data_IF_920725619782
#
_entry.id   IF_920725619782
#
_cell.length_a   1.000
_cell.length_b   1.000
_cell.length_c   1.000
_cell.angle_alpha   90.00
_cell.angle_beta   90.00
_cell.angle_gamma   90.00
#
_symmetry.space_group_name_H-M   'P 1'
#
loop_
_entity.id
_entity.type
_entity.pdbx_description
1 polymer ?
#
# COMPACT_ATOMS: atom_id res chain seq x y z
N UNK A 1 76.33 -5.55 26.28
CA UNK A 1 75.85 -5.26 25.02
C UNK A 1 76.26 -3.28 25.85
N UNK A 2 77.70 -2.96 25.48
CA UNK A 2 78.01 -1.65 25.88
C UNK A 2 77.12 -0.63 24.95
N UNK A 3 77.25 0.66 25.82
CA UNK A 3 76.69 1.72 25.53
C UNK A 3 77.15 1.89 23.80
N UNK A 4 77.77 1.77 23.31
CA UNK A 4 78.45 1.97 21.96
C UNK A 4 77.77 1.21 20.86
N UNK A 5 77.45 0.29 21.23
CA UNK A 5 76.54 -0.91 20.27
C UNK A 5 75.20 -0.05 20.06
N UNK A 6 74.93 0.61 21.46
CA UNK A 6 73.20 1.21 21.28
C UNK A 6 73.32 1.94 20.49
N UNK A 7 74.02 2.97 20.44
CA UNK A 7 74.35 3.94 19.68
C UNK A 7 74.03 3.87 17.96
N UNK A 8 75.40 3.03 18.11
CA UNK A 8 75.37 3.01 16.70
C UNK A 8 74.01 2.14 15.96
N UNK A 9 73.40 0.75 16.60
CA UNK A 9 72.04 0.36 16.20
C UNK A 9 71.16 1.57 15.99
N UNK A 10 70.86 2.48 16.73
CA UNK A 10 70.18 3.86 16.77
C UNK A 10 70.24 4.21 15.39
N UNK A 11 71.24 4.15 15.35
CA UNK A 11 72.07 5.46 14.03
C UNK A 11 71.76 4.93 12.77
N UNK A 12 71.83 3.64 12.79
CA UNK A 12 71.86 2.40 11.63
C UNK A 12 70.08 2.18 11.55
N UNK A 13 69.56 2.48 12.36
CA UNK A 13 68.17 1.67 12.04
C UNK A 13 67.41 3.14 11.26
N UNK A 14 67.69 4.28 11.57
CA UNK A 14 67.75 5.60 11.40
C UNK A 14 68.11 5.57 10.03
N UNK A 15 69.02 5.71 9.91
CA UNK A 15 69.12 5.49 8.07
C UNK A 15 69.02 4.53 7.80
N UNK A 16 68.65 3.53 7.76
CA UNK A 16 67.83 2.43 6.87
C UNK A 16 66.01 2.83 6.67
N UNK A 17 65.70 3.43 7.93
CA UNK A 17 64.16 4.44 7.82
C UNK A 17 64.09 5.27 7.06
N UNK A 18 64.84 6.58 7.00
CA UNK A 18 65.31 7.39 6.06
C UNK A 18 65.30 7.57 4.62
N UNK A 19 65.73 5.70 4.32
CA UNK A 19 66.69 5.69 2.71
C UNK A 19 65.46 4.83 2.35
N UNK A 20 64.63 4.12 3.12
CA UNK A 20 63.75 3.06 2.46
C UNK A 20 62.38 3.44 2.66
N UNK A 21 61.97 4.08 3.72
CA UNK A 21 60.61 4.71 4.26
C UNK A 21 59.91 5.59 3.06
N UNK A 22 60.45 6.55 3.29
CA UNK A 22 60.32 7.94 2.57
C UNK A 22 59.98 7.89 0.76
N UNK A 23 60.89 7.27 0.27
CA UNK A 23 60.70 7.02 -1.46
C UNK A 23 60.00 6.05 -1.74
N UNK A 24 59.29 5.26 -1.00
CA UNK A 24 58.57 4.37 -1.23
C UNK A 24 57.14 4.53 -0.61
N UNK A 25 56.86 5.21 0.30
CA UNK A 25 55.37 5.78 1.03
C UNK A 25 55.09 6.89 0.07
N UNK A 26 55.71 7.93 0.01
CA UNK A 26 55.28 9.12 -0.95
C UNK A 26 54.75 8.71 -2.02
N UNK A 27 54.84 8.05 -3.21
CA UNK A 27 53.61 7.54 -4.08
C UNK A 27 52.76 7.08 -3.53
N UNK A 28 52.44 6.08 -2.94
CA UNK A 28 51.27 5.71 -2.39
C UNK A 28 50.51 6.62 -1.57
N UNK A 29 50.93 7.25 -1.12
CA UNK A 29 50.21 8.67 -0.73
C UNK A 29 49.66 9.45 -1.52
N UNK A 30 50.57 10.10 -2.06
CA UNK A 30 50.19 10.76 -3.73
C UNK A 30 49.24 10.10 -4.69
N UNK A 31 49.24 8.80 -5.22
CA UNK A 31 47.99 8.17 -5.74
C UNK A 31 46.89 7.74 -4.96
N UNK A 32 46.96 7.62 -3.34
CA UNK A 32 45.91 7.87 -2.34
C UNK A 32 45.37 9.13 -2.71
N UNK A 33 45.93 10.29 -2.78
CA UNK A 33 45.12 11.14 -2.49
C UNK A 33 44.75 11.80 -4.16
N UNK A 34 45.34 11.55 -5.22
CA UNK A 34 44.71 11.61 -6.45
C UNK A 34 43.66 10.64 -7.07
N UNK A 35 43.63 9.58 -6.39
CA UNK A 35 42.48 8.35 -6.31
C UNK A 35 41.18 9.05 -5.62
N UNK A 36 41.48 9.65 -4.04
CA UNK A 36 40.40 10.24 -3.57
C UNK A 36 39.83 11.48 -4.25
N UNK A 37 41.11 12.55 -5.14
CA UNK A 37 40.48 13.38 -5.29
C UNK A 37 39.55 13.21 -6.68
N UNK A 38 40.46 12.38 -7.38
CA UNK A 38 39.65 11.99 -8.65
C UNK A 38 37.64 11.41 -8.26
N UNK A 39 38.30 10.83 -7.25
CA UNK A 39 36.92 10.08 -7.04
C UNK A 39 35.70 10.64 -6.43
N UNK A 40 35.99 11.74 -5.42
CA UNK A 40 35.38 12.50 -5.15
C UNK A 40 34.84 13.52 -6.31
N UNK A 41 36.07 14.46 -6.97
CA UNK A 41 35.24 14.66 -8.05
C UNK A 41 34.86 14.62 -9.12
N UNK A 42 34.15 12.94 -9.75
CA UNK A 42 33.96 12.80 -10.71
C UNK A 42 32.45 12.00 -9.96
N UNK A 43 32.59 11.20 -8.90
CA UNK A 43 31.70 10.36 -8.37
C UNK A 43 30.79 10.97 -7.41
N UNK A 44 31.07 12.14 -6.75
CA UNK A 44 30.23 12.70 -5.62
C UNK A 44 29.23 13.94 -6.34
N UNK A 45 30.33 14.71 -6.92
CA UNK A 45 29.92 16.35 -7.26
C UNK A 45 28.93 16.16 -8.89
N UNK A 46 29.05 15.29 -9.79
CA UNK A 46 28.16 14.75 -10.71
C UNK A 46 26.65 14.37 -10.50
N UNK A 47 26.59 13.03 -9.61
CA UNK A 47 24.86 12.78 -9.23
C UNK A 47 24.81 13.87 -7.77
N UNK A 48 25.15 14.86 -7.15
CA UNK A 48 24.76 15.57 -6.61
C UNK A 48 24.58 17.09 -6.90
N UNK A 49 25.63 17.09 -8.04
CA UNK A 49 24.71 18.26 -9.41
C UNK A 49 23.52 17.73 -10.09
N UNK A 50 23.36 16.71 -10.25
CA UNK A 50 22.58 16.18 -11.01
C UNK A 50 20.95 16.22 -9.98
N UNK A 51 21.29 15.33 -9.01
CA UNK A 51 20.30 15.71 -8.03
C UNK A 51 19.66 17.05 -7.14
N UNK A 52 20.62 18.08 -7.50
CA UNK A 52 20.17 19.32 -7.23
C UNK A 52 19.55 20.07 -8.48
N UNK A 53 20.27 19.61 -9.50
CA UNK A 53 18.83 20.04 -10.52
C UNK A 53 17.75 19.08 -10.78
N UNK A 54 17.42 18.53 -10.57
CA UNK A 54 16.49 17.49 -10.48
C UNK A 54 15.29 18.28 -9.39
N UNK A 55 16.24 18.59 -7.90
CA UNK A 55 15.27 19.50 -7.24
C UNK A 55 14.80 20.27 -7.72
N UNK A 56 15.94 21.66 -8.27
CA UNK A 56 16.12 22.77 -8.61
C UNK A 56 14.19 22.85 -9.68
N UNK A 57 14.45 21.77 -10.49
CA UNK A 57 13.15 21.77 -11.60
C UNK A 57 12.06 21.31 -10.96
N UNK A 58 12.24 20.44 -9.85
CA UNK A 58 11.12 19.77 -9.21
C UNK A 58 10.18 21.37 -8.65
N UNK A 59 11.08 21.78 -7.73
CA UNK A 59 10.56 22.85 -7.52
C UNK A 59 10.10 24.02 -8.43
N UNK A 60 10.74 24.44 -9.45
CA UNK A 60 10.36 25.27 -10.72
C UNK A 60 9.05 24.40 -11.24
N UNK A 61 8.55 22.81 -10.91
CA UNK A 61 7.22 22.73 -11.91
C UNK A 61 6.37 22.96 -10.74
N UNK A 62 6.43 23.01 -9.68
CA UNK A 62 5.61 22.82 -8.30
C UNK A 62 5.10 24.47 -8.17
N UNK A 63 6.22 25.40 -8.18
CA UNK A 63 5.67 27.03 -8.04
C UNK A 63 4.55 27.06 -8.52
N UNK A 64 4.18 26.94 -10.15
CA UNK A 64 2.89 26.86 -10.72
C UNK A 64 2.04 26.37 -9.90
N UNK A 65 1.77 25.60 -9.44
CA UNK A 65 0.46 24.94 -9.19
C UNK A 65 0.54 25.49 -7.53
N UNK A 66 1.70 25.67 -6.59
CA UNK A 66 1.31 26.19 -5.20
C UNK A 66 1.03 27.99 -5.57
N UNK A 67 1.35 28.19 -6.73
CA UNK A 67 0.95 29.68 -7.28
C UNK A 67 -0.47 29.40 -7.45
N UNK A 68 -1.10 28.77 -8.51
CA UNK A 68 -2.37 28.71 -8.82
C UNK A 68 -3.21 28.68 -7.42
N UNK A 69 -2.86 27.40 -6.86
CA UNK A 69 -3.55 27.08 -5.77
C UNK A 69 -3.92 28.20 -4.82
N UNK A 70 -2.85 28.96 -4.34
CA UNK A 70 -2.69 30.59 -3.52
C UNK A 70 -3.83 31.62 -4.48
N UNK A 71 -3.86 31.30 -5.62
CA UNK A 71 -4.23 32.60 -6.24
C UNK A 71 -5.71 32.05 -6.18
N UNK A 72 -6.42 30.84 -6.07
CA UNK A 72 -7.57 30.16 -5.94
C UNK A 72 -8.02 30.16 -4.64
N UNK A 73 -7.05 30.14 -3.73
CA UNK A 73 -7.71 30.12 -2.04
C UNK A 73 -8.18 31.49 -1.64
N UNK A 74 -8.77 32.28 -2.23
CA UNK A 74 -9.92 33.39 -1.42
C UNK A 74 -11.27 32.69 -2.44
N UNK A 75 -11.27 31.72 -3.42
CA UNK A 75 -12.14 31.16 -3.99
C UNK A 75 -13.08 30.05 -3.26
N UNK A 76 -12.04 29.64 -2.60
CA UNK A 76 -12.71 27.95 -1.59
C UNK A 76 -11.37 28.23 -0.36
N UNK A 77 -12.40 28.75 0.50
CA UNK A 77 -11.65 28.99 1.85
C UNK A 77 -11.66 27.66 2.93
N UNK A 78 -12.47 26.69 2.96
CA UNK A 78 -12.70 25.46 3.18
C UNK A 78 -11.12 24.52 3.23
N UNK A 79 -10.90 24.48 1.71
CA UNK A 79 -9.74 23.79 1.42
C UNK A 79 -8.45 24.10 2.34
N UNK A 80 -8.10 25.09 2.80
CA UNK A 80 -6.79 25.90 3.78
C UNK A 80 -6.73 25.54 4.86
N UNK A 81 -6.94 24.76 5.38
CA UNK A 81 -7.40 24.18 6.64
C UNK A 81 -6.37 22.75 6.82
N UNK A 82 -6.63 22.04 5.05
CA UNK A 82 -6.00 20.82 5.24
C UNK A 82 -4.69 20.61 4.28
N UNK A 83 -3.40 21.03 4.05
CA UNK A 83 -2.88 21.21 3.35
C UNK A 83 -1.39 21.53 3.54
N UNK A 84 -1.07 21.94 4.44
CA UNK A 84 0.12 22.56 4.61
C UNK A 84 1.65 21.81 5.48
N UNK A 85 0.89 21.17 6.09
CA UNK A 85 1.76 20.10 6.86
C UNK A 85 2.36 19.00 6.65
N UNK A 86 1.40 17.71 5.65
CA UNK A 86 1.37 16.09 5.50
C UNK A 86 2.43 16.45 3.90
N UNK A 87 2.24 17.14 2.71
CA UNK A 87 2.73 16.89 1.67
C UNK A 87 4.35 17.63 2.31
N UNK A 88 4.33 18.06 2.61
CA UNK A 88 5.77 18.60 3.17
C UNK A 88 6.74 16.82 3.28
N UNK A 89 6.14 16.34 4.38
CA UNK A 89 6.73 14.77 4.95
C UNK A 89 6.33 14.08 3.78
N UNK A 90 5.53 13.98 3.19
CA UNK A 90 5.62 12.81 2.20
C UNK A 90 6.26 13.82 0.63
N UNK A 91 6.49 14.62 0.61
CA UNK A 91 7.59 15.02 -0.67
C UNK A 91 8.85 14.81 -0.18
N UNK A 92 9.33 15.55 0.81
CA UNK A 92 10.71 15.34 1.53
C UNK A 92 10.86 13.17 1.51
N UNK A 93 10.02 12.74 1.86
CA UNK A 93 10.20 11.22 2.19
C UNK A 93 10.27 10.24 0.62
N UNK A 94 9.34 11.39 -0.06
CA UNK A 94 9.93 10.71 -1.93
C UNK A 94 11.19 10.96 -1.87
N UNK A 95 12.37 12.51 -1.91
CA UNK A 95 13.44 12.86 -2.51
C UNK A 95 14.36 11.89 -1.84
N UNK A 96 14.19 11.74 -0.20
CA UNK A 96 15.18 11.32 0.45
C UNK A 96 14.92 8.91 -0.30
N UNK A 97 13.92 8.95 -0.58
CA UNK A 97 13.83 7.70 -0.95
C UNK A 97 14.46 7.61 -2.35
N UNK A 98 14.16 8.58 -3.16
CA UNK A 98 14.46 8.28 -4.83
C UNK A 98 16.18 8.97 -4.29
N UNK A 99 16.49 9.48 -3.55
CA UNK A 99 18.21 9.32 -3.92
C UNK A 99 18.66 8.24 -3.37
N UNK A 100 18.08 7.30 -2.33
CA UNK A 100 18.68 5.82 -1.65
C UNK A 100 18.59 5.09 -2.92
N UNK A 101 17.08 4.97 -4.00
CA UNK A 101 17.30 3.84 -4.91
C UNK A 101 18.29 4.42 -6.06
N UNK A 102 18.70 5.67 -6.56
CA UNK A 102 19.28 5.48 -7.46
C UNK A 102 20.80 5.55 -7.21
N UNK A 103 20.97 5.82 -5.74
CA UNK A 103 22.01 5.23 -5.06
C UNK A 103 22.70 4.09 -4.80
N UNK A 104 21.98 3.29 -4.82
CA UNK A 104 21.87 1.78 -4.46
C UNK A 104 22.09 0.96 -6.03
N UNK A 105 20.85 1.81 -7.01
CA UNK A 105 21.53 1.12 -8.58
C UNK A 105 23.05 1.33 -9.14
N UNK A 106 23.56 2.45 -8.70
CA UNK A 106 24.68 3.38 -8.50
C UNK A 106 25.39 2.05 -8.66
N UNK A 107 25.65 2.03 -7.24
CA UNK A 107 26.28 0.86 -6.72
C UNK A 107 26.64 -0.04 -7.28
N UNK A 108 25.23 -1.05 -7.45
CA UNK A 108 24.81 -2.27 -8.27
C UNK A 108 25.26 -2.25 -9.53
N UNK A 109 25.51 -1.03 -10.21
CA UNK A 109 26.29 -1.37 -11.51
C UNK A 109 27.33 -1.43 -11.41
N UNK A 110 28.27 -0.85 -10.69
CA UNK A 110 29.70 -0.70 -10.45
C UNK A 110 30.68 -1.86 -9.17
N UNK A 111 29.51 -2.43 -9.00
CA UNK A 111 30.37 -3.53 -8.25
C UNK A 111 30.62 -4.50 -9.22
N UNK A 112 31.39 -4.90 -10.00
CA UNK A 112 31.72 -5.90 -10.87
C UNK A 112 31.80 -7.52 -9.79
N UNK A 113 31.24 -7.89 -9.40
CA UNK A 113 31.00 -8.79 -8.98
C UNK A 113 30.39 -10.30 -9.49
N UNK A 114 31.10 -11.63 -9.23
CA UNK A 114 31.52 -12.42 -10.38
C UNK A 114 30.45 -13.66 -10.93
N UNK A 115 29.04 -13.25 -10.30
CA UNK A 115 27.61 -14.29 -10.71
C UNK A 115 27.11 -13.21 -11.56
N UNK A 116 26.93 -13.14 -12.81
CA UNK A 116 26.17 -12.92 -13.83
C UNK A 116 24.52 -13.59 -13.70
N UNK A 117 23.79 -14.27 -13.30
CA UNK A 117 22.34 -14.26 -12.71
C UNK A 117 21.83 -13.61 -11.64
N UNK A 118 22.67 -13.40 -10.69
CA UNK A 118 22.42 -13.08 -9.23
C UNK A 118 21.98 -10.95 -9.08
N UNK A 119 22.79 -10.33 -10.66
CA UNK A 119 22.23 -9.04 -10.61
C UNK A 119 20.72 -8.86 -11.19
N UNK A 120 20.28 -9.29 -12.03
CA UNK A 120 19.20 -9.78 -12.29
C UNK A 120 17.83 -9.99 -11.12
N UNK A 121 17.78 -11.10 -10.27
CA UNK A 121 17.20 -11.24 -8.87
C UNK A 121 17.42 -10.20 -8.09
N UNK A 122 19.13 -9.10 -7.57
CA UNK A 122 18.48 -8.00 -6.98
C UNK A 122 17.87 -6.71 -6.99
N UNK A 123 18.03 -6.82 -8.64
CA UNK A 123 17.33 -5.48 -9.29
C UNK A 123 15.67 -5.98 -9.33
N UNK A 124 15.31 -7.11 -9.49
CA UNK A 124 13.72 -7.68 -9.87
C UNK A 124 13.42 -7.58 -8.13
N UNK A 125 14.23 -8.24 -6.91
CA UNK A 125 13.41 -7.95 -5.53
C UNK A 125 13.31 -6.79 -5.01
N UNK A 126 14.06 -5.48 -5.62
CA UNK A 126 14.36 -4.16 -5.18
C UNK A 126 13.49 -3.75 -5.75
N UNK A 127 12.89 -3.61 -6.82
CA UNK A 127 11.18 -3.28 -7.81
C UNK A 127 9.93 -4.01 -7.22
N UNK A 128 10.33 -5.06 -6.59
CA UNK A 128 9.20 -5.70 -5.80
C UNK A 128 8.78 -5.28 -4.47
N UNK A 129 9.93 -5.20 -3.59
CA UNK A 129 9.62 -4.26 -2.63
C UNK A 129 9.32 -2.85 -2.85
N UNK A 130 9.52 -2.13 -3.57
CA UNK A 130 9.28 -1.01 -3.94
C UNK A 130 7.44 -0.63 -4.33
N UNK A 131 7.44 -1.86 -5.06
CA UNK A 131 5.63 -2.11 -5.29
C UNK A 131 5.31 -2.37 -3.75
N UNK A 132 5.44 -3.52 -3.35
CA UNK A 132 5.18 -3.41 -1.68
C UNK A 132 4.89 -2.66 -1.04
N UNK A 133 5.37 -1.49 -0.63
CA UNK A 133 6.02 -0.55 0.37
C UNK A 133 5.20 0.65 -0.29
N UNK A 134 4.72 0.86 -1.25
CA UNK A 134 3.56 1.94 -1.68
C UNK A 134 2.07 1.19 -0.94
N UNK A 135 1.85 -0.08 -1.38
CA UNK A 135 0.68 -0.72 -0.96
C UNK A 135 -0.13 -0.46 0.46
N UNK A 136 1.11 -0.41 1.44
CA UNK A 136 0.94 -0.99 2.91
C UNK A 136 0.89 0.61 3.62
N UNK A 137 0.57 1.43 2.94
CA UNK A 137 0.53 2.81 3.99
C UNK A 137 -0.52 3.55 3.80
N UNK A 138 -1.82 3.61 2.78
CA UNK A 138 -2.73 4.40 2.68
C UNK A 138 -4.26 4.55 3.33
N UNK A 139 -3.85 3.86 4.76
CA UNK A 139 -5.52 3.51 4.91
C UNK A 139 -5.75 4.37 6.53
N UNK A 140 -4.80 5.43 6.61
CA UNK A 140 -4.44 6.07 8.07
C UNK A 140 -4.92 7.79 8.47
N UNK A 141 -5.34 8.24 7.32
CA UNK A 141 -5.76 9.43 7.34
C UNK A 141 -7.20 9.64 6.88
N UNK A 142 -8.07 10.16 8.24
CA UNK A 142 -9.40 9.19 8.57
C UNK A 142 -10.75 10.40 7.23
N UNK A 143 -10.08 11.28 6.70
CA UNK A 143 -10.78 11.58 5.44
C UNK A 143 -11.11 10.86 4.02
N UNK A 144 -9.49 10.40 3.24
CA UNK A 144 -9.01 10.14 2.42
C UNK A 144 -8.79 8.74 2.27
N UNK A 145 -8.50 7.80 3.38
CA UNK A 145 -9.16 6.27 3.94
C UNK A 145 -10.32 6.14 3.45
N UNK A 146 -11.40 6.68 4.18
CA UNK A 146 -12.40 6.30 3.70
C UNK A 146 -13.11 5.98 1.97
N UNK A 147 -12.39 7.12 1.36
CA UNK A 147 -12.57 6.96 -0.06
C UNK A 147 -12.02 5.96 -0.73
N UNK A 148 -10.44 5.49 -0.09
CA UNK A 148 -9.83 4.91 -0.54
C UNK A 148 -10.62 3.17 -0.04
N UNK A 149 -11.29 2.60 0.89
CA UNK A 149 -11.71 2.21 1.85
C UNK A 149 -12.88 1.48 0.76
N UNK A 150 -13.91 2.66 0.08
CA UNK A 150 -15.00 2.33 -0.64
C UNK A 150 -14.43 1.74 -1.70
N UNK A 151 -13.09 2.19 -2.51
CA UNK A 151 -13.01 1.43 -3.35
C UNK A 151 -12.21 -0.22 -3.62
N UNK A 152 -12.15 -0.22 -2.77
CA UNK A 152 -11.65 -1.77 -1.51
C UNK A 152 -12.79 -2.39 -1.75
N UNK A 153 -14.01 -1.48 -1.03
CA UNK A 153 -15.16 -2.22 -0.91
C UNK A 153 -15.70 -2.93 -2.48
N UNK A 154 -15.59 -1.57 -3.02
CA UNK A 154 -16.17 -2.08 -4.71
C UNK A 154 -15.21 -3.38 -5.35
N UNK A 155 -14.14 -3.31 -5.31
CA UNK A 155 -13.12 -4.20 -5.44
C UNK A 155 -13.48 -5.47 -5.02
N UNK A 156 -13.87 -5.65 -3.76
CA UNK A 156 -14.21 -7.06 -2.79
C UNK A 156 -15.73 -7.44 -3.94
N UNK A 157 -17.15 -6.67 -4.05
CA UNK A 157 -17.94 -7.01 -4.90
C UNK A 157 -17.84 -6.99 -6.12
N UNK A 158 -16.52 -6.62 -6.65
CA UNK A 158 -16.15 -7.26 -7.97
C UNK A 158 -15.99 -9.02 -8.40
N UNK A 159 -15.32 -8.82 -7.06
CA UNK A 159 -14.54 -10.00 -6.91
C UNK A 159 -15.38 -11.57 -6.10
N UNK A 160 -16.13 -10.56 -5.58
CA UNK A 160 -17.84 -11.71 -5.20
C UNK A 160 -18.71 -11.72 -6.37
N UNK A 161 -18.68 -10.36 -7.61
CA UNK A 161 -19.85 -10.83 -8.94
C UNK A 161 -18.81 -11.86 -9.62
N UNK A 162 -17.70 -12.28 -9.86
CA UNK A 162 -17.27 -13.08 -10.72
C UNK A 162 -17.43 -13.99 -10.11
N UNK A 163 -17.22 -14.49 -8.66
CA UNK A 163 -17.65 -15.93 -8.17
C UNK A 163 -19.13 -16.47 -7.98
N UNK A 164 -20.18 -15.20 -8.03
CA UNK A 164 -21.48 -15.11 -8.72
C UNK A 164 -21.51 -15.64 -10.34
N UNK A 165 -20.78 -15.55 -10.96
CA UNK A 165 -20.93 -15.43 -12.32
C UNK A 165 -20.10 -17.08 -12.51
N UNK A 166 -19.15 -17.45 -11.77
CA UNK A 166 -18.74 -18.85 -11.72
C UNK A 166 -19.54 -19.61 -11.19
N UNK A 167 -20.32 -19.32 -10.27
CA UNK A 167 -21.25 -20.29 -9.62
C UNK A 167 -22.74 -20.43 -10.37
N UNK A 168 -23.10 -19.73 -11.44
CA UNK A 168 -24.13 -19.26 -12.19
C UNK A 168 -24.00 -20.49 -13.16
N UNK A 169 -22.61 -20.39 -13.86
CA UNK A 169 -22.22 -21.10 -15.23
C UNK A 169 -22.20 -22.83 -14.54
N UNK A 170 -21.95 -23.15 -13.20
CA UNK A 170 -22.05 -24.53 -13.06
C UNK A 170 -23.94 -24.88 -12.28
N UNK A 171 -24.54 -23.85 -12.40
CA UNK A 171 -26.27 -23.82 -11.73
C UNK A 171 -27.36 -22.96 -12.90
N UNK A 172 -27.03 -23.62 -14.00
CA UNK A 172 -28.36 -23.11 -15.19
C UNK A 172 -28.47 -21.47 -14.73
N UNK A 173 -27.20 -21.06 -14.86
CA UNK A 173 -27.61 -19.45 -14.95
C UNK A 173 -27.93 -18.68 -13.53
N UNK A 174 -28.32 -19.50 -12.31
CA UNK A 174 -29.01 -19.58 -11.24
C UNK A 174 -27.76 -19.18 -10.72
N UNK A 175 -28.13 -17.86 -9.34
CA UNK A 175 -27.21 -17.46 -8.45
C UNK A 175 -27.80 -18.20 -6.83
N UNK A 176 -26.48 -17.91 -5.99
CA UNK A 176 -27.41 -18.88 -4.64
C UNK A 176 -28.76 -18.54 -4.39
N UNK A 177 -29.23 -19.88 -3.90
CA UNK A 177 -30.94 -19.32 -3.66
C UNK A 177 -31.07 -18.81 -1.88
N UNK A 178 -30.14 -18.86 -1.29
CA UNK A 178 -30.50 -18.22 -0.11
C UNK A 178 -29.67 -17.18 0.00
N UNK A 179 -30.39 -15.80 0.88
CA UNK A 179 -30.24 -14.53 0.58
C UNK A 179 -29.38 -14.47 1.85
N UNK A 180 -28.48 -13.12 2.03
CA UNK A 180 -27.58 -12.28 2.72
C UNK A 180 -26.45 -13.30 2.84
N UNK A 181 -25.78 -13.73 4.36
CA UNK A 181 -24.44 -14.24 4.35
C UNK A 181 -24.60 -15.88 4.09
N UNK A 182 -26.21 -16.51 4.27
CA UNK A 182 -25.67 -17.66 3.74
C UNK A 182 -26.31 -18.25 2.58
N UNK A 183 -26.17 -16.97 1.55
CA UNK A 183 -25.76 -17.01 0.00
C UNK A 183 -24.48 -16.97 -0.32
N UNK A 184 -23.54 -16.05 0.42
CA UNK A 184 -22.49 -15.77 0.21
C UNK A 184 -21.35 -16.85 0.87
N UNK A 185 -22.22 -17.34 1.74
CA UNK A 185 -21.11 -18.99 2.51
C UNK A 185 -21.30 -19.90 1.82
N UNK A 186 -22.68 -20.18 0.22
CA UNK A 186 -22.48 -21.15 -0.85
C UNK A 186 -21.12 -21.17 -1.60
N UNK A 187 -20.61 -19.50 -1.79
CA UNK A 187 -19.39 -19.68 -2.97
C UNK A 187 -18.56 -19.44 -2.25
N UNK A 188 -18.41 -19.62 -0.86
CA UNK A 188 -16.89 -20.27 0.07
C UNK A 188 -16.86 -21.19 0.43
N UNK A 189 -18.25 -22.17 0.69
CA UNK A 189 -18.47 -23.70 0.65
C UNK A 189 -17.97 -24.84 -0.62
N UNK A 190 -18.44 -24.16 -1.28
CA UNK A 190 -18.50 -24.33 -3.10
C UNK A 190 -17.26 -24.28 -3.31
N UNK A 191 -16.13 -23.37 -2.81
CA UNK A 191 -14.87 -23.02 -3.40
C UNK A 191 -14.68 -22.61 -4.37
N UNK A 192 -16.15 -21.50 -4.88
CA UNK A 192 -15.84 -20.53 -5.60
C UNK A 192 -15.10 -19.57 -5.32
N UNK A 193 -15.34 -18.97 -3.68
CA UNK A 193 -14.96 -18.15 -3.59
C UNK A 193 -14.16 -18.01 -1.83
N UNK A 194 -13.60 -18.70 -1.51
CA UNK A 194 -12.55 -19.55 -0.15
C UNK A 194 -11.96 -18.52 0.55
N UNK A 195 -11.75 -16.97 0.13
CA UNK A 195 -10.88 -16.42 1.49
C UNK A 195 -11.69 -15.23 1.95
N UNK A 196 -11.95 -15.67 3.39
CA UNK A 196 -12.90 -14.67 3.89
C UNK A 196 -12.75 -13.61 4.00
N UNK A 197 -11.64 -12.61 3.70
CA UNK A 197 -11.21 -11.55 3.49
C UNK A 197 -11.71 -11.24 2.24
N UNK A 198 -12.37 -11.23 1.27
CA UNK A 198 -13.51 -10.99 0.41
C UNK A 198 -15.13 -10.26 0.95
N UNK A 199 -15.21 -10.73 1.97
CA UNK A 199 -16.79 -10.78 2.41
C UNK A 199 -16.26 -9.61 3.46
N UNK A 200 -15.56 -9.15 4.04
CA UNK A 200 -15.53 -8.06 4.77
C UNK A 200 -15.13 -6.55 4.29
N UNK A 201 -15.40 -5.57 4.44
CA UNK A 201 -14.98 -3.89 4.25
C UNK A 201 -13.73 -3.48 5.14
N UNK A 202 -12.34 -3.48 4.43
CA UNK A 202 -11.85 -2.62 4.98
C UNK A 202 -12.18 -1.59 6.37
N UNK A 203 -13.33 -1.00 6.51
CA UNK A 203 -13.69 0.29 6.84
C UNK A 203 -14.12 -0.08 8.15
N UNK A 204 -14.86 -1.20 8.43
CA UNK A 204 -14.79 -1.74 9.59
C UNK A 204 -13.62 -2.55 10.49
N UNK A 205 -13.09 -1.33 11.55
CA UNK A 205 -12.06 -1.30 12.00
C UNK A 205 -11.75 -3.03 12.77
N UNK A 206 -10.21 -3.07 12.15
CA UNK A 206 -9.90 -4.61 12.21
C UNK A 206 -10.41 -4.70 13.65
N UNK A 207 -9.73 -3.73 14.57
CA UNK A 207 -9.82 -4.06 16.31
C UNK A 207 -10.71 -4.16 16.56
N UNK A 208 -12.14 -4.15 15.99
CA UNK A 208 -13.11 -4.38 16.57
C UNK A 208 -13.83 -5.90 16.26
N UNK A 209 -13.57 -5.99 15.09
CA UNK A 209 -14.18 -6.73 14.77
C UNK A 209 -13.17 -8.58 15.57
N UNK A 210 -11.55 -8.40 15.25
CA UNK A 210 -11.08 -8.78 16.24
C UNK A 210 -11.07 -9.27 17.57
N UNK A 211 -11.18 -8.00 17.89
CA UNK A 211 -11.69 -8.27 19.81
C UNK A 211 -13.08 -8.72 19.63
N UNK A 212 -14.26 -8.63 19.62
CA UNK A 212 -15.20 -9.07 19.05
C UNK A 212 -15.30 -10.70 18.91
N UNK A 213 -14.37 -11.09 17.90
CA UNK A 213 -14.15 -12.46 17.49
C UNK A 213 -13.24 -12.99 18.84
N UNK A 214 -11.74 -12.55 19.20
CA UNK A 214 -11.31 -13.10 19.96
C UNK A 214 -11.82 -12.89 21.29
N UNK A 215 -13.15 -12.28 21.83
CA UNK A 215 -13.42 -12.15 23.10
C UNK A 215 -14.53 -13.48 23.04
N UNK A 216 -15.13 -14.08 22.04
CA UNK A 216 -16.25 -14.72 21.77
C UNK A 216 -15.39 -16.22 21.61
N UNK A 217 -14.16 -16.21 21.20
CA UNK A 217 -13.34 -17.49 20.95
C UNK A 217 -12.42 -17.81 21.69
N UNK A 218 -11.64 -16.87 22.31
CA UNK A 218 -10.48 -17.15 22.89
C UNK A 218 -9.79 -16.46 24.40
N UNK A 219 -9.94 -17.36 25.10
CA UNK A 219 -9.66 -17.46 26.26
C UNK A 219 -8.08 -18.37 25.77
N UNK A 220 -7.27 -17.73 25.46
CA UNK A 220 -6.03 -17.95 25.34
C UNK A 220 -5.23 -18.63 24.21
N UNK A 221 -4.19 -17.98 24.05
CA UNK A 221 -2.61 -18.47 23.52
C UNK A 221 -2.27 -18.23 21.78
N UNK A 222 -1.54 -17.35 22.00
CA UNK A 222 -0.35 -17.97 20.51
C UNK A 222 -0.79 -17.15 19.52
N UNK A 223 -0.36 -16.12 18.90
CA UNK A 223 0.05 -15.44 17.82
C UNK A 223 0.30 -15.92 16.24
N UNK A 224 0.53 -17.07 16.24
CA UNK A 224 0.42 -17.46 15.02
C UNK A 224 -0.34 -18.60 14.44
N UNK A 225 -1.69 -18.95 14.68
CA UNK A 225 -2.87 -19.43 13.99
C UNK A 225 -3.50 -18.45 13.50
N UNK A 226 -3.55 -18.90 12.20
CA UNK A 226 -5.02 -18.43 11.38
C UNK A 226 -5.71 -18.30 11.20
N UNK A 227 -6.58 -17.76 12.20
CA UNK A 227 -7.62 -17.81 12.96
C UNK A 227 -9.05 -18.73 11.75
N UNK A 228 -9.17 -19.82 12.07
CA UNK A 228 -10.21 -20.70 11.58
C UNK A 228 -11.74 -19.63 11.73
N UNK A 229 -11.64 -19.24 10.16
CA UNK A 229 -13.26 -18.77 10.65
C UNK A 229 -14.24 -19.63 10.27
N UNK A 230 -15.33 -19.10 11.52
CA UNK A 230 -16.03 -20.05 11.05
C UNK A 230 -17.11 -19.90 9.65
N UNK A 231 -18.08 -20.48 9.58
CA UNK A 231 -19.31 -20.11 8.74
C UNK A 231 -19.42 -18.83 8.34
N UNK A 232 -19.63 -18.33 7.25
CA UNK A 232 -20.14 -16.96 6.90
C UNK A 232 -21.49 -16.82 7.97
N UNK A 233 -21.74 -15.72 8.80
CA UNK A 233 -22.65 -14.93 9.61
C UNK A 233 -22.88 -13.68 9.25
N UNK A 234 -24.10 -13.38 9.88
CA UNK A 234 -24.52 -11.75 9.04
C UNK A 234 -23.94 -10.56 10.31
N UNK A 235 -23.07 -11.18 10.85
CA UNK A 235 -22.56 -10.37 12.15
C UNK A 235 -20.79 -10.35 11.45
N UNK A 236 -20.85 -11.01 10.96
CA UNK A 236 -19.40 -11.10 10.28
C UNK A 236 -18.73 -11.28 8.85
N UNK A 237 -19.67 -11.01 8.08
CA UNK A 237 -19.85 -10.55 6.49
C UNK A 237 -20.27 -9.26 6.87
N UNK A 238 -19.84 -8.11 5.96
CA UNK A 238 -19.85 -6.57 5.76
C UNK A 238 -20.96 -6.50 4.45
N UNK A 239 -21.35 -7.46 3.42
CA UNK A 239 -22.26 -7.10 2.69
C UNK A 239 -23.25 -8.15 2.81
N UNK A 240 -24.19 -7.41 1.70
CA UNK A 240 -25.75 -7.73 1.82
C UNK A 240 -25.76 -8.60 0.70
N UNK A 241 -26.72 -8.95 0.61
CA UNK A 241 -26.69 -10.33 -0.83
C UNK A 241 -28.44 -10.94 -0.59
N UNK A 242 -28.33 -10.09 -2.18
CA UNK A 242 -30.05 -10.98 -2.55
C UNK A 242 -29.98 -11.92 -3.53
N UNK A 243 -30.34 -13.19 -3.36
CA UNK A 243 -30.50 -14.48 -3.56
C UNK A 243 -31.44 -14.86 -4.32
N UNK A 244 -31.56 -15.75 -5.41
CA UNK A 244 -32.79 -16.21 -6.08
C UNK A 244 -32.84 -15.16 -7.63
N UNK A 245 -31.78 -14.27 -7.75
CA UNK A 245 -31.04 -13.93 -8.90
C UNK A 245 -30.56 -14.90 -10.04
N UNK A 246 -30.67 -14.76 -11.85
CA UNK A 246 -30.24 -15.18 -12.60
C UNK A 246 -29.22 -13.89 -12.88
N UNK A 247 -27.95 -14.71 -13.53
CA UNK A 247 -27.18 -14.06 -14.62
C UNK A 247 -27.99 -13.59 -15.71
N UNK A 248 -27.74 -12.20 -16.41
CA UNK A 248 -27.70 -11.98 -17.68
C UNK A 248 -27.32 -11.18 -17.83
N UNK A 249 -26.71 -10.55 -18.83
CA UNK A 249 -25.95 -9.21 -19.62
C UNK A 249 -26.43 -7.98 -19.45
N UNK A 250 -28.08 -8.16 -19.39
CA UNK A 250 -29.15 -7.11 -19.11
C UNK A 250 -30.14 -7.08 -17.85
N UNK A 251 -29.65 -8.01 -16.99
CA UNK A 251 -30.37 -8.09 -15.78
C UNK A 251 -29.09 -7.10 -14.65
N UNK A 252 -29.78 -5.69 -15.08
CA UNK A 252 -29.43 -4.52 -13.95
C UNK A 252 -30.00 -4.53 -12.43
N UNK A 253 -30.62 -6.01 -12.17
CA UNK A 253 -30.87 -6.37 -10.38
C UNK A 253 -29.88 -6.75 -9.59
N UNK A 254 -29.70 -5.16 -8.42
CA UNK A 254 -29.24 -5.54 -7.73
C UNK A 254 -29.03 -6.94 -6.64
N UNK A 255 -27.65 -7.49 -6.64
CA UNK A 255 -27.30 -8.73 -6.42
C UNK A 255 -26.36 -8.95 -4.92
N UNK A 256 -25.81 -7.86 -4.39
CA UNK A 256 -24.90 -7.27 -3.43
C UNK A 256 -24.33 -6.13 -3.41
N UNK A 257 -24.24 -5.78 -1.81
CA UNK A 257 -24.08 -4.42 -1.86
C UNK A 257 -23.59 -4.04 0.18
N UNK A 258 -23.10 -3.18 0.01
CA UNK A 258 -21.80 -2.85 1.40
C UNK A 258 -23.33 -2.65 2.63
N UNK A 259 -22.88 -3.10 3.27
CA UNK A 259 -23.69 -2.79 4.85
C UNK A 259 -23.43 -1.20 5.00
N UNK A 260 -24.75 -0.82 5.33
CA UNK A 260 -24.82 0.62 6.01
C UNK A 260 -23.73 1.24 7.19
N UNK A 261 -23.22 0.12 7.27
CA UNK A 261 -22.27 0.71 9.02
C UNK A 261 -20.92 0.07 8.66
N UNK A 262 -20.38 0.07 7.38
CA UNK A 262 -18.84 -0.25 7.00
C UNK A 262 -18.65 0.74 7.08
N UNK A 263 -18.91 2.14 6.77
CA UNK A 263 -18.72 3.36 6.49
C UNK A 263 -18.80 4.10 7.02
N UNK A 264 -18.60 4.23 8.58
CA UNK A 264 -19.12 4.98 9.66
C UNK A 264 -17.66 6.01 9.95
N UNK A 265 -17.88 7.46 10.02
CA UNK A 265 -16.65 8.09 10.35
C UNK A 265 -16.68 8.40 11.95
N UNK A 266 -17.43 8.25 12.99
CA UNK A 266 -16.76 7.68 13.77
C UNK A 266 -18.18 6.79 14.62
N UNK A 267 -17.28 5.49 15.67
CA UNK A 267 -18.17 4.82 16.80
C UNK A 267 -19.00 5.60 17.36
N UNK A 268 -19.10 6.82 17.97
CA UNK A 268 -20.19 7.50 18.53
C UNK A 268 -21.16 8.50 18.28
N UNK A 269 -21.09 8.92 16.98
CA UNK A 269 -21.91 9.71 16.33
C UNK A 269 -22.39 8.76 14.90
N UNK A 270 -24.15 8.76 15.35
CA UNK A 270 -25.00 8.24 14.47
C UNK A 270 -25.39 9.19 12.85
N UNK A 271 -25.03 10.54 13.40
CA UNK A 271 -24.57 11.64 12.41
C UNK A 271 -24.22 11.73 10.93
N UNK A 272 -24.69 10.56 10.29
CA UNK A 272 -25.11 11.08 9.16
C UNK A 272 -23.40 12.22 7.82
N UNK A 273 -22.67 11.06 7.46
CA UNK A 273 -22.54 11.65 6.34
C UNK A 273 -22.07 9.76 5.58
N UNK A 274 -23.52 9.35 5.16
CA UNK A 274 -23.93 7.94 4.32
C UNK A 274 -23.26 8.82 2.85
N UNK A 275 -22.38 9.37 2.36
CA UNK A 275 -22.33 9.59 0.76
C UNK A 275 -23.27 8.98 -0.09
N UNK A 276 -22.73 7.75 0.03
CA UNK A 276 -23.39 6.26 -0.66
C UNK A 276 -23.02 4.61 -0.62
N UNK A 277 -23.20 4.07 -1.30
CA UNK A 277 -22.60 2.42 -1.23
C UNK A 277 -22.37 2.14 -3.13
N UNK A 278 -21.91 1.18 -2.32
CA UNK A 278 -21.88 -0.09 -3.40
C UNK A 278 -22.48 -0.78 -3.90
N UNK A 279 -23.15 -1.13 -5.06
CA UNK A 279 -23.93 -2.02 -5.69
C UNK A 279 -23.39 -3.16 -6.49
N UNK A 280 -23.59 -4.19 -6.40
CA UNK A 280 -23.38 -5.24 -7.63
C UNK A 280 -24.76 -5.48 -8.05
N UNK A 281 -24.14 -5.88 -9.70
CA UNK A 281 -25.80 -5.85 -10.40
C UNK A 281 -25.25 -7.29 -10.93
N UNK A 282 -26.29 -7.81 -11.16
CA UNK A 282 -26.78 -9.30 -11.39
C UNK A 282 -25.57 -9.61 -12.58
N UNK A 283 -25.53 -8.70 -13.65
CA UNK A 283 -24.78 -8.68 -14.88
C UNK A 283 -23.04 -8.65 -14.69
N UNK A 284 -23.04 -8.65 -13.01
CA UNK A 284 -21.65 -7.92 -12.74
C UNK A 284 -21.28 -6.46 -12.78
N UNK A 285 -21.73 -5.87 -13.33
CA UNK A 285 -21.51 -4.43 -13.07
C UNK A 285 -21.12 -3.59 -11.29
N UNK A 286 -20.54 -2.76 -11.49
CA UNK A 286 -21.12 -2.23 -10.19
C UNK A 286 -21.72 -0.63 -10.41
N UNK A 287 -22.29 -0.07 -9.38
CA UNK A 287 -23.15 0.70 -9.28
C UNK A 287 -22.96 1.94 -7.96
N UNK A 288 -22.44 3.05 -8.08
CA UNK A 288 -22.11 3.58 -6.71
C UNK A 288 -23.02 4.30 -6.52
N UNK A 289 -23.91 4.16 -5.34
CA UNK A 289 -25.06 5.21 -5.24
C UNK A 289 -25.26 5.58 -4.26
N UNK A 290 -25.10 7.42 -4.56
CA UNK A 290 -25.21 8.44 -3.68
C UNK A 290 -26.25 8.77 -2.77
N UNK A 291 -26.21 8.95 -1.75
CA UNK A 291 -27.22 9.73 -0.67
C UNK A 291 -27.67 8.70 0.77
N UNK A 292 -28.55 8.98 1.49
CA UNK A 292 -28.30 9.11 2.87
C UNK A 292 -29.19 7.16 2.84
N UNK A 293 -30.33 6.95 1.68
CA UNK A 293 -31.02 6.02 1.94
C UNK A 293 -31.01 5.18 0.88
N UNK A 294 -29.85 4.86 0.11
CA UNK A 294 -29.72 4.26 -0.97
C UNK A 294 -29.73 2.52 -0.43
N UNK A 295 -29.59 2.21 0.85
CA UNK A 295 -30.02 0.81 1.37
C UNK A 295 -31.81 0.61 1.83
N UNK A 296 -32.01 1.99 1.87
CA UNK A 296 -33.65 1.64 2.25
C UNK A 296 -34.49 1.41 0.96
N UNK A 297 -33.91 1.99 -0.90
CA UNK A 297 -33.93 1.84 -1.64
C UNK A 297 -34.26 0.50 -2.60
N UNK A 298 -33.01 -0.17 -1.79
CA UNK A 298 -33.05 -1.70 -1.95
C UNK A 298 -33.91 -2.81 -1.17
N UNK A 299 -33.38 -2.28 0.18
CA UNK A 299 -34.61 -2.94 1.18
C UNK A 299 -35.87 -2.85 0.96
N UNK A 300 -36.43 -1.65 0.57
CA UNK A 300 -38.04 -1.23 0.28
C UNK A 300 -38.28 -2.23 -1.11
N UNK A 301 -37.31 -2.36 -2.57
CA UNK A 301 -37.82 -3.13 -3.44
C UNK A 301 -37.72 -4.30 -3.17
N UNK A 302 -37.01 -5.09 -2.39
CA UNK A 302 -37.00 -6.19 -1.74
C UNK A 302 -38.82 -6.17 -0.94
N UNK A 303 -38.93 -5.52 -0.25
CA UNK A 303 -40.22 -6.06 0.53
C UNK A 303 -41.55 -5.55 -0.71
N UNK A 304 -41.51 -4.81 -1.35
CA UNK A 304 -42.17 -4.67 -2.72
C UNK A 304 -42.33 -6.30 -3.43
N UNK A 305 -41.18 -6.90 -4.02
CA UNK A 305 -41.12 -7.95 -4.13
C UNK A 305 -41.77 -9.27 -3.61
N UNK A 306 -41.49 -9.14 -2.28
CA UNK A 306 -42.31 -9.73 -1.54
C UNK A 306 -43.74 -10.07 -1.56
N UNK A 307 -44.38 -8.68 -1.15
CA UNK A 307 -45.81 -8.29 -1.63
C UNK A 307 -46.41 -8.42 -2.53
N UNK A 308 -45.64 -9.02 -3.53
CA UNK A 308 -46.39 -9.21 -5.02
C UNK A 308 -46.69 -10.54 -5.45
N UNK A 309 -45.91 -11.82 -4.50
CA UNK A 309 -46.06 -12.94 -4.63
C UNK A 309 -47.20 -13.36 -3.14
#
# INVERSE_FOLDING_TARGET
MTTENKTRLSDFTKAILKYFTVPLILPIIHHLLFFTAWFIGNYLFLPFVSSVFIMLIGFFLDMPVIFLMTLFKPLLPEFSKLYIGEDFFITAGFLIFSFFYWFCIGLLLKIKFFIKPIKHFIVIFIVLDFVSFIGTGICEIDGARENLCRISCASKLEQIGLALHQYSMDNDDDFPDKDDAKGLEMLRKNDYLTDYNFYTCPSVNRESIFEAIAHLVYHGTSADRKPEYGNLTEENVSFCYNGKQKYSPDNKTPVAWDKRYNHKKDANTIDYVIDGGNVLLANGEIETVKGRNWEVEFNHLEMLKKNKK
#
